data_IF_076678780040
#
_entry.id   IF_076678780040
#
_cell.length_a   1.000
_cell.length_b   1.000
_cell.length_c   1.000
_cell.angle_alpha   90.00
_cell.angle_beta   90.00
_cell.angle_gamma   90.00
#
_symmetry.space_group_name_H-M   'P 1'
#
loop_
_entity.id
_entity.type
_entity.pdbx_description
1 polymer ?
#
# COMPACT_ATOMS: atom_id res chain seq x y z
N UNK A 1 -5.06 12.41 -28.61
CA UNK A 1 -4.23 11.66 -27.06
C UNK A 1 -3.60 10.57 -27.00
N UNK A 2 -2.38 10.15 -27.43
CA UNK A 2 -1.39 9.13 -27.63
C UNK A 2 -1.93 8.63 -25.97
N UNK A 3 -2.53 7.35 -25.43
CA UNK A 3 -2.30 6.52 -24.29
C UNK A 3 -0.99 6.47 -23.99
N UNK A 4 -0.91 7.39 -23.00
CA UNK A 4 0.71 6.46 -22.59
C UNK A 4 -0.05 5.45 -22.08
N UNK A 5 1.80 4.28 -22.80
CA UNK A 5 1.25 3.01 -22.34
C UNK A 5 2.35 2.89 -21.28
N UNK A 6 1.73 2.93 -19.93
CA UNK A 6 2.59 3.26 -19.13
C UNK A 6 3.89 2.09 -18.61
N UNK A 7 3.31 0.84 -19.19
CA UNK A 7 4.00 -0.27 -19.01
C UNK A 7 4.75 -0.48 -20.15
N UNK A 8 6.47 -0.65 -19.46
CA UNK A 8 7.81 -0.98 -20.41
C UNK A 8 7.95 -2.12 -20.91
N UNK A 9 7.69 -3.15 -19.69
CA UNK A 9 7.51 -4.89 -19.92
C UNK A 9 6.50 -5.17 -18.81
N UNK A 10 5.85 -6.48 -19.40
CA UNK A 10 5.20 -7.80 -18.79
C UNK A 10 5.96 -8.83 -18.73
N UNK A 11 6.13 -9.81 -17.79
CA UNK A 11 6.45 -11.08 -17.64
C UNK A 11 5.84 -11.46 -16.69
N UNK A 12 5.84 -13.42 -16.97
CA UNK A 12 5.45 -14.37 -16.20
C UNK A 12 6.50 -14.34 -14.85
N UNK A 13 6.23 -14.49 -13.68
CA UNK A 13 7.09 -14.51 -12.30
C UNK A 13 7.84 -16.03 -12.82
N UNK A 14 9.22 -15.64 -13.07
CA UNK A 14 10.06 -17.03 -13.21
C UNK A 14 10.36 -17.56 -11.59
N UNK A 15 10.53 -18.60 -11.65
CA UNK A 15 11.10 -19.58 -10.03
C UNK A 15 12.16 -19.04 -8.96
N UNK A 16 12.99 -18.36 -10.28
CA UNK A 16 14.49 -17.42 -9.31
C UNK A 16 13.86 -15.98 -8.97
N UNK A 17 13.33 -15.44 -9.33
CA UNK A 17 12.65 -14.26 -9.49
C UNK A 17 11.38 -14.29 -8.08
N UNK A 18 10.62 -15.56 -8.27
CA UNK A 18 9.54 -15.59 -7.05
C UNK A 18 10.28 -15.74 -5.90
N UNK A 19 11.46 -16.31 -5.86
CA UNK A 19 12.30 -16.09 -4.50
C UNK A 19 12.60 -15.13 -4.01
N UNK A 20 13.47 -14.53 -5.01
CA UNK A 20 14.46 -12.63 -4.56
C UNK A 20 12.50 -12.00 -4.47
N UNK A 21 11.57 -11.98 -5.22
CA UNK A 21 10.46 -11.50 -4.51
C UNK A 21 9.96 -11.83 -3.01
N UNK A 22 9.60 -13.27 -2.69
CA UNK A 22 8.91 -13.40 -1.47
C UNK A 22 10.34 -13.22 -0.68
N UNK A 23 11.91 -12.88 -0.56
CA UNK A 23 12.77 -12.09 0.39
C UNK A 23 12.51 -11.21 0.17
N UNK A 24 12.06 -10.20 -0.54
CA UNK A 24 11.75 -8.87 -0.28
C UNK A 24 10.89 -8.37 0.32
N UNK A 25 9.61 -9.32 0.10
CA UNK A 25 8.26 -9.27 0.61
C UNK A 25 8.42 -9.48 1.85
N UNK A 26 9.11 -10.43 2.30
CA UNK A 26 9.30 -10.83 3.93
C UNK A 26 9.89 -9.91 4.80
N UNK A 27 10.55 -9.13 4.44
CA UNK A 27 11.19 -7.86 5.14
C UNK A 27 10.70 -6.70 5.15
N UNK A 28 10.19 -6.41 3.82
CA UNK A 28 9.16 -5.35 4.11
C UNK A 28 7.80 -5.06 4.11
N UNK A 29 6.80 -6.30 3.71
CA UNK A 29 5.48 -6.43 3.93
C UNK A 29 4.82 -7.86 4.09
N UNK A 30 5.65 -8.22 5.17
CA UNK A 30 5.34 -9.87 5.17
C UNK A 30 3.73 -10.72 4.78
N UNK A 31 2.92 -9.71 4.89
CA UNK A 31 1.62 -10.48 4.81
C UNK A 31 1.38 -10.63 3.35
N UNK A 32 2.48 -9.81 2.48
CA UNK A 32 2.26 -10.22 0.58
C UNK A 32 3.29 -11.29 0.38
N UNK A 33 3.93 -11.51 1.54
CA UNK A 33 4.96 -12.58 0.97
C UNK A 33 3.98 -13.99 1.01
N UNK A 34 3.16 -13.66 1.92
CA UNK A 34 2.47 -15.07 1.71
C UNK A 34 1.24 -14.94 0.72
N UNK A 35 0.62 -13.90 0.25
CA UNK A 35 -0.19 -13.56 -0.72
C UNK A 35 0.41 -14.65 -1.85
N UNK A 36 2.03 -13.94 -2.38
CA UNK A 36 2.79 -14.36 -3.32
C UNK A 36 2.61 -16.09 -3.19
N UNK A 37 3.46 -16.15 -2.26
CA UNK A 37 3.06 -18.01 -2.09
C UNK A 37 2.28 -18.92 -2.61
N UNK A 38 0.54 -17.88 -2.21
CA UNK A 38 0.11 -19.04 -2.60
C UNK A 38 -0.81 -18.63 -3.89
N UNK A 39 -0.31 -17.44 -4.69
CA UNK A 39 -0.59 -17.05 -6.03
C UNK A 39 -0.44 -18.43 -6.92
N UNK A 40 -1.36 -18.21 -7.81
CA UNK A 40 -1.86 -19.08 -8.73
C UNK A 40 -0.67 -19.15 -10.18
N UNK A 41 -0.94 -17.31 -10.22
CA UNK A 41 -0.11 -16.67 -11.23
C UNK A 41 0.79 -15.58 -11.04
N UNK A 42 2.14 -15.19 -10.82
CA UNK A 42 2.30 -13.86 -10.61
C UNK A 42 3.26 -13.27 -11.97
N UNK A 43 2.34 -12.11 -12.24
CA UNK A 43 3.70 -11.64 -13.33
C UNK A 43 4.09 -10.34 -13.09
N UNK A 44 5.28 -9.66 -13.22
CA UNK A 44 6.17 -8.44 -12.91
C UNK A 44 5.88 -7.33 -14.71
N UNK A 45 5.13 -6.47 -13.70
CA UNK A 45 5.30 -5.51 -14.95
C UNK A 45 6.18 -4.34 -14.44
N UNK A 46 6.85 -3.83 -15.01
CA UNK A 46 7.95 -2.47 -15.26
C UNK A 46 7.39 -1.28 -15.78
N UNK A 47 7.34 -0.48 -15.02
CA UNK A 47 6.84 0.91 -15.38
C UNK A 47 7.67 1.69 -16.47
N UNK A 48 7.31 2.97 -16.59
CA UNK A 48 8.60 3.39 -17.98
C UNK A 48 8.30 4.99 -17.19
N UNK A 49 7.40 5.36 -16.02
CA UNK A 49 7.53 6.49 -15.33
C UNK A 49 8.72 6.71 -14.80
N UNK A 50 8.53 5.54 -14.02
CA UNK A 50 9.67 6.10 -12.41
C UNK A 50 9.99 4.53 -12.60
N UNK A 51 11.07 3.81 -11.78
CA UNK A 51 11.67 3.19 -11.09
C UNK A 51 10.80 2.30 -10.17
N UNK A 52 9.55 1.48 -11.00
CA UNK A 52 7.99 1.06 -9.96
C UNK A 52 8.06 -0.28 -10.84
N UNK A 53 8.09 -1.35 -9.90
CA UNK A 53 7.63 -2.68 -10.40
C UNK A 53 6.26 -2.91 -10.08
N UNK A 54 4.90 -3.33 -10.28
CA UNK A 54 4.16 -3.80 -10.22
C UNK A 54 4.42 -5.19 -10.53
N UNK A 55 3.81 -5.97 -8.98
CA UNK A 55 3.54 -7.28 -8.91
C UNK A 55 2.30 -7.93 -9.66
N UNK A 56 1.75 -8.44 -10.19
CA UNK A 56 0.37 -8.56 -10.33
C UNK A 56 -0.03 -10.53 -10.20
N UNK A 57 -0.77 -10.35 -9.06
CA UNK A 57 -0.96 -11.68 -8.86
C UNK A 57 -2.66 -12.17 -8.86
N UNK A 58 -2.33 -13.49 -9.43
CA UNK A 58 -3.73 -13.98 -9.81
C UNK A 58 -5.16 -12.55 -10.52
N UNK A 59 -3.99 -12.23 -11.50
CA UNK A 59 -4.69 -11.40 -12.47
C UNK A 59 -4.91 -9.84 -12.13
N UNK A 60 -4.64 -9.68 -10.23
CA UNK A 60 -4.65 -8.38 -9.51
C UNK A 60 -3.65 -7.96 -9.60
N UNK A 61 -3.30 -6.51 -10.32
CA UNK A 61 -2.05 -5.44 -10.02
C UNK A 61 -1.85 -5.33 -8.24
N UNK A 62 -0.84 -6.17 -7.59
CA UNK A 62 -1.33 -6.31 -6.36
C UNK A 62 -0.60 -5.51 -5.45
N UNK A 63 0.83 -5.47 -5.90
CA UNK A 63 1.98 -4.89 -5.02
C UNK A 63 2.77 -3.71 -5.80
N UNK A 64 3.44 -2.94 -5.37
CA UNK A 64 4.07 -2.00 -6.09
C UNK A 64 5.13 -2.09 -4.86
N UNK A 65 6.48 -2.03 -5.93
CA UNK A 65 7.62 -2.38 -5.27
C UNK A 65 8.60 -1.16 -5.99
N UNK A 66 9.22 -0.57 -4.80
CA UNK A 66 9.58 0.55 -5.39
C UNK A 66 11.18 0.55 -4.02
N UNK A 67 11.66 2.02 -4.69
CA UNK A 67 13.16 1.78 -4.06
C UNK A 67 13.01 2.08 -2.26
N UNK A 68 11.75 3.07 -1.69
CA UNK A 68 11.00 2.75 -0.25
C UNK A 68 10.56 1.71 0.18
N UNK A 69 10.75 0.83 -0.45
CA UNK A 69 9.93 -0.46 0.19
C UNK A 69 8.66 -0.98 -0.95
N UNK A 70 7.97 -1.96 -0.39
CA UNK A 70 6.77 -2.61 -1.18
C UNK A 70 5.84 -2.51 -0.55
N UNK A 71 4.82 -2.11 -0.87
CA UNK A 71 3.09 -1.47 -0.79
C UNK A 71 1.97 -2.28 -1.51
N UNK A 72 0.61 -3.04 -0.56
CA UNK A 72 -0.33 -3.31 -1.63
C UNK A 72 -1.01 -1.77 -2.50
N UNK A 73 -1.76 -2.32 -3.46
CA UNK A 73 -2.56 -1.23 -4.25
C UNK A 73 -4.05 -1.34 -3.23
N UNK A 74 -4.64 -0.36 -3.22
CA UNK A 74 -6.25 -0.20 -2.72
C UNK A 74 -6.75 -1.00 -3.82
N UNK A 75 -6.54 -1.47 -5.01
CA UNK A 75 -7.34 -2.59 -5.58
C UNK A 75 -7.03 -4.31 -4.41
N UNK A 76 -5.78 -4.30 -4.06
CA UNK A 76 -5.66 -5.35 -3.63
C UNK A 76 -6.37 -5.56 -2.07
N UNK A 77 -6.36 -4.64 -1.60
CA UNK A 77 -6.70 -4.52 -0.12
C UNK A 77 -8.46 -5.06 -0.34
N UNK A 78 -8.72 -4.63 -1.34
CA UNK A 78 -10.62 -5.08 -1.69
C UNK A 78 -10.60 -6.15 -1.75
N UNK A 79 -9.53 -6.86 -3.12
CA UNK A 79 -9.57 -8.19 -3.96
C UNK A 79 -8.76 -9.11 -3.39
N UNK A 80 -7.75 -9.46 -2.41
CA UNK A 80 -6.88 -10.41 -2.32
C UNK A 80 -6.61 -10.27 -0.49
N UNK A 81 -7.91 -9.63 -0.15
CA UNK A 81 -8.32 -9.99 1.26
C UNK A 81 -6.62 -9.92 2.32
N UNK A 82 -5.91 -9.04 2.06
CA UNK A 82 -4.40 -8.55 2.40
C UNK A 82 -4.61 -7.82 3.56
N UNK A 83 -4.37 -8.15 4.98
CA UNK A 83 -4.79 -7.73 6.38
C UNK A 83 -3.44 -6.62 6.29
N UNK A 84 -3.61 -5.62 6.68
CA UNK A 84 -2.57 -4.54 7.65
C UNK A 84 -3.38 -3.74 8.55
N UNK A 85 -2.63 -3.06 9.54
CA UNK A 85 -3.02 -2.41 10.45
C UNK A 85 -3.70 -1.31 9.85
N UNK A 86 -4.89 -0.67 10.07
CA UNK A 86 -5.69 0.59 9.89
C UNK A 86 -5.77 1.65 10.45
N UNK A 87 -5.13 2.40 9.68
CA UNK A 87 -5.72 3.89 10.86
C UNK A 87 -7.31 4.70 9.43
N UNK A 88 -8.06 4.86 10.77
CA UNK A 88 -9.24 5.65 10.23
C UNK A 88 -9.56 7.22 10.61
N UNK A 89 -10.17 8.24 9.53
CA UNK A 89 -9.84 9.08 9.52
C UNK A 89 -11.30 9.70 9.47
N UNK A 90 -11.62 11.10 10.11
CA UNK A 90 -12.57 11.64 9.82
C UNK A 90 -13.32 12.08 8.48
N UNK A 91 -14.22 12.65 7.72
CA UNK A 91 -14.87 12.91 6.84
C UNK A 91 -14.15 14.09 6.04
N UNK A 92 -13.80 15.13 6.66
CA UNK A 92 -12.70 15.97 6.47
C UNK A 92 -12.17 15.92 6.22
N UNK A 93 -10.89 14.55 6.28
CA UNK A 93 -9.31 14.24 5.72
C UNK A 93 -9.83 14.20 4.46
N UNK A 94 -10.59 13.22 4.73
CA UNK A 94 -10.83 12.05 2.83
C UNK A 94 -10.35 12.72 1.65
N UNK A 95 -11.47 14.39 1.35
CA UNK A 95 -10.60 14.52 0.42
C UNK A 95 -9.60 15.05 -0.36
N UNK A 96 -8.37 15.34 1.10
CA UNK A 96 -7.85 16.07 0.71
C UNK A 96 -6.76 14.94 0.48
N UNK A 97 -6.94 13.07 1.16
CA UNK A 97 -5.86 12.33 1.31
C UNK A 97 -6.43 11.47 -0.79
N UNK A 98 -7.36 11.51 -0.93
CA UNK A 98 -8.04 11.06 -1.85
C UNK A 98 -7.40 12.02 -3.21
N UNK A 99 -6.69 13.13 -3.23
CA UNK A 99 -6.13 14.33 -4.00
C UNK A 99 -4.60 13.90 -3.25
N UNK A 100 -3.51 12.85 -2.97
CA UNK A 100 -2.36 12.67 -2.60
C UNK A 100 -2.19 13.52 -1.46
N UNK A 101 -2.98 14.52 -0.13
CA UNK A 101 -2.04 15.07 0.64
C UNK A 101 -1.97 14.04 1.98
N UNK A 102 -0.86 13.61 2.95
CA UNK A 102 -0.78 12.53 4.10
C UNK A 102 -1.45 12.73 4.98
N UNK A 103 -1.58 11.65 5.63
CA UNK A 103 -2.76 11.89 6.83
C UNK A 103 -1.61 12.78 8.20
N UNK A 104 -2.90 13.24 8.62
CA UNK A 104 -2.34 14.29 9.59
C UNK A 104 -3.27 14.16 10.63
N UNK A 105 -1.91 13.98 11.72
CA UNK A 105 -2.52 13.42 13.42
C UNK A 105 -3.60 13.50 13.52
N UNK A 106 -4.58 15.17 13.86
CA UNK A 106 -5.36 15.56 14.11
C UNK A 106 -6.76 15.27 13.16
N UNK A 107 -6.90 14.74 12.08
CA UNK A 107 -7.92 13.91 11.44
C UNK A 107 -7.89 12.29 11.39
N UNK A 108 -6.95 11.69 12.38
CA UNK A 108 -7.00 10.32 12.55
C UNK A 108 -7.94 10.33 14.23
N UNK A 109 -9.23 9.42 13.86
CA UNK A 109 -10.02 8.82 15.27
C UNK A 109 -10.01 7.66 15.14
N UNK A 110 -9.53 7.05 15.15
CA UNK A 110 -9.28 5.08 15.82
C UNK A 110 -7.76 4.77 15.05
N UNK A 111 -7.29 4.13 15.57
CA UNK A 111 -6.23 3.07 15.10
C UNK A 111 -6.08 2.16 15.58
N UNK A 112 -5.19 1.00 14.67
CA UNK A 112 -4.61 -0.53 14.86
C UNK A 112 -3.31 0.03 15.42
N UNK A 113 -2.74 -1.05 16.09
CA UNK A 113 -1.34 -0.95 16.68
C UNK A 113 -0.50 -1.35 15.56
N UNK A 114 0.61 -0.69 15.33
CA UNK A 114 1.59 -0.64 14.25
C UNK A 114 2.89 0.09 14.81
N UNK A 115 4.11 -0.14 14.17
CA UNK A 115 5.46 0.07 14.27
C UNK A 115 5.80 1.26 13.64
N UNK A 116 6.65 2.82 13.83
CA UNK A 116 6.97 3.20 12.23
C UNK A 116 7.84 2.30 11.38
N UNK A 117 7.07 3.36 10.29
CA UNK A 117 7.55 2.67 8.93
C UNK A 117 7.22 1.25 8.40
N UNK A 118 6.22 1.09 9.23
CA UNK A 118 5.03 -0.15 8.89
C UNK A 118 3.62 0.61 7.78
N UNK A 119 3.47 -0.36 6.77
CA UNK A 119 2.31 -0.30 5.51
C UNK A 119 1.20 -0.36 6.36
N UNK A 120 0.26 1.09 6.27
CA UNK A 120 -0.97 0.70 6.80
C UNK A 120 -2.21 0.97 5.65
N UNK A 121 -3.37 0.29 6.43
CA UNK A 121 -4.32 1.13 5.45
C UNK A 121 -5.12 2.66 6.22
N UNK A 122 -5.49 3.36 5.17
CA UNK A 122 -6.42 4.20 5.50
C UNK A 122 -7.83 4.19 4.97
N UNK A 123 -8.82 4.36 6.10
CA UNK A 123 -10.23 4.08 5.88
C UNK A 123 -11.29 5.15 6.27
N UNK A 124 -12.55 5.55 6.03
CA UNK A 124 -13.27 6.27 6.47
C UNK A 124 -13.99 6.14 8.00
N UNK A 125 -14.60 7.28 8.81
CA UNK A 125 -15.64 6.93 9.66
C UNK A 125 -16.79 5.80 9.69
N UNK A 126 -16.80 5.90 8.56
CA UNK A 126 -17.67 4.47 7.91
C UNK A 126 -16.84 3.18 8.42
N UNK A 127 -15.92 3.08 8.14
CA UNK A 127 -15.14 1.92 8.37
C UNK A 127 -15.04 0.63 6.88
N UNK A 128 -16.39 0.71 6.39
CA UNK A 128 -16.03 0.13 5.49
C UNK A 128 -15.12 -0.31 3.99
N UNK A 129 -14.82 1.06 3.84
CA UNK A 129 -13.63 0.66 2.69
C UNK A 129 -12.37 0.82 3.17
N UNK A 130 -11.02 0.98 3.07
CA UNK A 130 -9.91 1.26 2.54
C UNK A 130 -9.83 2.31 0.85
N UNK A 131 -9.55 3.25 1.59
CA UNK A 131 -9.85 4.38 0.48
C UNK A 131 -8.00 4.83 0.06
N UNK A 132 -6.92 4.55 0.92
CA UNK A 132 -6.08 4.81 0.72
C UNK A 132 -4.76 3.67 1.33
N UNK A 133 -3.26 3.34 1.02
CA UNK A 133 -2.20 2.79 1.44
C UNK A 133 -1.42 4.13 1.99
N UNK A 134 -0.55 3.72 3.00
CA UNK A 134 0.37 4.70 3.81
C UNK A 134 1.54 3.95 4.36
N UNK A 135 2.14 4.54 4.44
CA UNK A 135 3.39 4.31 5.53
C UNK A 135 3.73 5.22 6.61
N UNK A 136 3.58 4.24 8.12
CA UNK A 136 3.36 4.77 9.29
C UNK A 136 4.91 6.10 9.33
N UNK A 137 4.78 6.91 9.67
CA UNK A 137 5.89 8.28 9.96
C UNK A 137 6.16 8.30 11.69
N UNK A 138 5.54 7.52 12.21
CA UNK A 138 5.10 7.12 13.42
C UNK A 138 4.59 5.87 13.93
N UNK A 139 4.99 5.74 15.50
CA UNK A 139 4.28 4.63 16.19
C UNK A 139 2.94 4.38 16.68
N UNK A 140 1.99 3.66 16.42
CA UNK A 140 0.80 3.73 17.62
C UNK A 140 0.96 4.49 18.84
N UNK A 141 1.62 4.10 19.43
CA UNK A 141 2.57 4.67 20.64
C UNK A 141 2.42 6.18 20.84
N UNK A 142 3.34 6.83 20.09
CA UNK A 142 3.49 7.97 19.68
C UNK A 142 2.45 8.50 18.85
N UNK A 143 1.35 7.98 18.37
CA UNK A 143 0.13 8.41 17.61
C UNK A 143 -0.77 9.09 18.54
N UNK A 144 -0.58 7.99 19.89
CA UNK A 144 -2.12 8.26 20.95
C UNK A 144 -1.80 9.69 21.51
N UNK A 145 -0.38 10.07 21.90
CA UNK A 145 -0.15 11.48 22.25
C UNK A 145 -0.02 12.87 21.23
N UNK A 146 -0.11 12.38 19.91
CA UNK A 146 0.46 13.72 18.74
C UNK A 146 -1.11 14.43 18.26
N UNK A 147 -0.67 15.73 18.64
CA UNK A 147 -1.79 16.93 18.16
C UNK A 147 -1.64 17.27 17.37
N UNK A 148 -0.88 17.51 16.46
CA UNK A 148 -0.41 17.75 15.32
C UNK A 148 1.02 17.26 14.58
N UNK A 149 0.89 17.01 13.39
CA UNK A 149 2.22 16.99 12.51
C UNK A 149 1.46 15.58 11.44
N UNK A 150 2.43 15.45 10.75
CA UNK A 150 1.66 14.34 9.53
C UNK A 150 2.34 12.72 10.87
N UNK A 151 1.35 11.92 10.51
CA UNK A 151 1.70 10.54 10.90
C UNK A 151 1.80 9.43 10.09
N UNK A 152 1.00 9.67 9.16
CA UNK A 152 0.87 8.75 7.59
C UNK A 152 1.63 9.61 6.36
N UNK A 153 2.77 9.05 5.84
CA UNK A 153 2.98 9.28 4.47
C UNK A 153 1.78 8.81 3.44
N UNK A 154 1.37 9.46 2.34
CA UNK A 154 0.60 8.85 1.50
C UNK A 154 1.04 7.97 0.33
N UNK A 155 0.99 6.33 -0.04
CA UNK A 155 1.62 5.82 -0.95
C UNK A 155 0.68 6.00 -2.15
N UNK A 156 -0.49 5.44 -2.04
CA UNK A 156 -1.31 5.27 -3.09
C UNK A 156 -2.99 5.74 -2.00
N UNK A 157 -3.87 6.19 -3.34
CA UNK A 157 -4.98 6.53 -2.70
C UNK A 157 -6.33 6.10 -3.88
N UNK A 158 -7.21 6.00 -3.70
CA UNK A 158 -8.55 5.79 -5.04
C UNK A 158 -8.55 6.96 -5.74
N UNK A 159 -8.32 7.31 -6.89
CA UNK A 159 -8.26 8.48 -7.53
C UNK A 159 -7.73 8.86 -9.19
#
# INVERSE_FOLDING_TARGET
>A
MRRLRPVHSRHVVSKSEKKRLLELLRRSLPPAAELLKRAKRAELAKLRIRPIDLLIIDGVPAIVIEEEGAYPTVLAAHRLGLKLPTVVVDMGAVPHILNGADVMAPGIVKFDEFERGDVVYVADEEGERVFAVGRALVSSSELSNMKRGKAVKNLHYAG
#
